data_IF_666936785113
#
_entry.id   IF_666936785113
#
_cell.length_a   1.000
_cell.length_b   1.000
_cell.length_c   1.000
_cell.angle_alpha   90.00
_cell.angle_beta   90.00
_cell.angle_gamma   90.00
#
_symmetry.space_group_name_H-M   'P 1'
#
loop_
_entity.id
_entity.type
_entity.pdbx_description
1 polymer ?
#
# COMPACT_ATOMS: atom_id res chain seq x y z
N UNK A 1 4.96 7.99 -10.10
CA UNK A 1 4.31 8.95 -9.50
C UNK A 1 4.13 8.48 -7.93
N UNK A 2 4.74 9.12 -6.78
CA UNK A 2 4.92 7.69 -5.35
C UNK A 2 4.10 8.63 -4.45
N UNK A 3 3.38 7.45 -3.81
CA UNK A 3 2.71 7.77 -2.51
C UNK A 3 3.47 7.06 -0.91
N UNK A 4 3.26 8.09 -0.06
CA UNK A 4 4.11 7.63 0.79
C UNK A 4 2.93 7.01 2.15
N UNK A 5 2.98 5.62 2.68
CA UNK A 5 2.12 5.40 3.51
C UNK A 5 2.24 5.09 4.87
N UNK A 6 2.00 5.81 6.00
CA UNK A 6 2.06 4.92 7.19
C UNK A 6 1.05 4.35 7.47
N UNK A 7 1.18 2.62 7.03
CA UNK A 7 0.05 1.66 7.52
C UNK A 7 0.12 1.37 9.11
N UNK A 8 -0.72 1.61 9.57
CA UNK A 8 -0.87 1.67 11.17
C UNK A 8 -1.51 0.11 11.44
N UNK A 9 -2.17 -0.47 10.29
CA UNK A 9 -2.97 -1.74 10.62
C UNK A 9 -1.74 -2.89 10.50
N UNK A 10 -2.67 -4.28 10.97
CA UNK A 10 -1.95 -5.75 10.73
C UNK A 10 -1.14 -5.72 12.28
N UNK A 11 -0.52 -6.94 13.18
CA UNK A 11 0.26 -7.08 13.99
C UNK A 11 1.81 -6.48 13.06
N UNK A 12 1.82 -5.28 14.06
CA UNK A 12 2.80 -4.07 13.77
C UNK A 12 4.49 -5.66 13.33
N UNK A 13 4.14 -6.61 14.18
CA UNK A 13 5.60 -7.97 14.24
C UNK A 13 5.51 -8.63 12.85
N UNK A 14 4.28 -8.71 12.02
CA UNK A 14 4.20 -9.52 11.02
C UNK A 14 4.54 -9.27 9.47
N UNK A 15 4.78 -9.39 8.53
CA UNK A 15 5.52 -8.55 7.84
C UNK A 15 4.42 -8.89 6.20
N UNK A 16 3.99 -10.50 6.37
CA UNK A 16 2.80 -10.65 5.54
C UNK A 16 2.15 -10.16 5.53
N UNK A 17 0.97 -9.66 6.76
CA UNK A 17 -0.05 -8.64 6.97
C UNK A 17 0.12 -7.80 5.81
N UNK A 18 1.25 -6.74 6.63
CA UNK A 18 1.26 -5.60 6.25
C UNK A 18 1.24 -5.39 4.70
N UNK A 19 2.28 -6.53 3.78
CA UNK A 19 2.60 -6.69 2.36
C UNK A 19 1.46 -6.92 1.61
N UNK A 20 0.21 -7.61 1.93
CA UNK A 20 -0.47 -7.94 1.37
C UNK A 20 -1.91 -6.30 1.41
N UNK A 21 -1.77 -6.03 2.56
CA UNK A 21 -2.94 -4.78 2.32
C UNK A 21 -1.98 -3.52 1.87
N UNK A 22 -0.63 -3.67 1.79
CA UNK A 22 -0.40 -2.22 0.56
C UNK A 22 0.09 -2.74 -0.74
N UNK A 23 -0.40 -3.75 -1.09
CA UNK A 23 -0.05 -4.35 -2.59
C UNK A 23 -2.03 -4.06 -2.97
N UNK A 24 -3.13 -4.50 -1.78
CA UNK A 24 -4.38 -4.10 -2.43
C UNK A 24 -4.84 -2.78 -2.37
N UNK A 25 -4.21 -1.86 -1.80
CA UNK A 25 -4.19 -0.41 -1.69
C UNK A 25 -3.92 0.27 -3.01
N UNK A 26 -2.78 -0.23 -3.28
CA UNK A 26 -1.86 0.46 -4.73
C UNK A 26 -2.77 0.01 -5.95
N UNK A 27 -3.07 -1.54 -6.22
CA UNK A 27 -4.16 -1.65 -6.63
C UNK A 27 -5.57 -0.97 -7.11
N UNK A 28 -5.83 -0.47 -5.57
CA UNK A 28 -7.35 0.40 -6.06
C UNK A 28 -6.63 1.90 -6.43
N UNK A 29 -5.85 2.24 -5.72
CA UNK A 29 -5.30 3.90 -6.70
C UNK A 29 -5.11 3.29 -7.92
N UNK A 30 -4.56 2.42 -8.22
CA UNK A 30 -3.88 2.03 -10.11
C UNK A 30 -5.32 2.08 -10.62
N UNK A 31 -6.35 1.92 -10.27
CA UNK A 31 -8.00 1.78 -11.16
C UNK A 31 -8.36 2.82 -10.80
N UNK A 32 -8.83 3.27 -9.78
CA UNK A 32 -9.59 4.43 -9.87
C UNK A 32 -8.90 5.86 -9.82
N UNK A 33 -7.59 6.25 -9.84
CA UNK A 33 -6.93 7.22 -9.98
C UNK A 33 -5.89 7.60 -10.92
N UNK A 34 -5.01 6.88 -11.18
CA UNK A 34 -3.61 6.59 -12.42
C UNK A 34 -3.24 5.19 -12.09
N UNK A 35 -2.98 4.47 -12.56
CA UNK A 35 -2.52 3.51 -13.11
C UNK A 35 -0.55 3.33 -13.03
N UNK A 36 -0.14 4.62 -12.88
CA UNK A 36 1.28 5.01 -12.49
C UNK A 36 1.69 5.43 -11.16
N UNK A 37 0.61 5.56 -10.59
CA UNK A 37 0.97 5.53 -8.67
C UNK A 37 1.70 4.08 -8.01
N UNK A 38 2.96 4.49 -7.71
CA UNK A 38 3.57 3.37 -6.60
C UNK A 38 2.83 3.51 -4.75
N UNK A 39 3.01 2.45 -4.61
CA UNK A 39 2.91 2.66 -3.08
C UNK A 39 3.97 2.60 -2.19
N UNK A 40 4.90 3.11 -1.18
CA UNK A 40 5.47 3.13 -0.86
C UNK A 40 5.45 3.18 1.25
N UNK A 41 6.03 2.17 1.72
CA UNK A 41 5.80 2.10 3.34
C UNK A 41 6.71 3.26 3.77
N UNK A 42 6.35 3.99 4.61
CA UNK A 42 6.82 4.91 5.33
C UNK A 42 7.45 4.71 6.79
#
# INVERSE_FOLDING_TARGET
NTLFIRYQGACGSCPSSIRGTLVAIENLLKRELDPTIEVVSA
#
